data_IF_967740521428
#
_entry.id   IF_967740521428
#
_cell.length_a   1.000
_cell.length_b   1.000
_cell.length_c   1.000
_cell.angle_alpha   90.00
_cell.angle_beta   90.00
_cell.angle_gamma   90.00
#
_symmetry.space_group_name_H-M   'P 1'
#
loop_
_entity.id
_entity.type
_entity.pdbx_description
1 polymer ?
#
# COMPACT_ATOMS: atom_id res chain seq x y z
N UNK A 1 8.49 6.56 15.09
CA UNK A 1 8.63 5.77 13.76
C UNK A 1 7.86 6.05 12.88
N UNK A 2 7.74 6.32 11.12
CA UNK A 2 6.59 6.47 10.37
C UNK A 2 5.25 5.67 10.00
N UNK A 3 4.41 6.26 10.06
CA UNK A 3 3.21 5.68 9.87
C UNK A 3 3.26 4.52 9.03
N UNK A 4 4.11 4.40 7.66
CA UNK A 4 4.66 3.22 6.44
C UNK A 4 5.21 2.12 7.47
N UNK A 5 6.19 2.73 8.05
CA UNK A 5 6.79 1.64 8.73
C UNK A 5 5.90 0.39 9.55
N UNK A 6 4.70 1.01 10.49
CA UNK A 6 4.28 0.52 11.49
C UNK A 6 3.19 -0.24 10.68
N UNK A 7 2.55 0.31 9.21
CA UNK A 7 1.80 0.10 8.73
C UNK A 7 2.26 -1.69 7.91
N UNK A 8 3.26 -1.50 7.64
CA UNK A 8 4.10 -2.62 6.62
C UNK A 8 4.48 -4.05 7.71
N UNK A 9 4.86 -3.28 9.02
CA UNK A 9 4.95 -4.57 10.31
C UNK A 9 3.79 -4.89 10.20
N UNK A 10 2.83 -4.41 10.05
CA UNK A 10 0.94 -5.16 10.66
C UNK A 10 1.09 -6.30 9.27
N UNK A 11 1.28 -5.54 8.18
CA UNK A 11 1.07 -6.28 6.63
C UNK A 11 1.73 -7.48 6.61
N UNK A 12 3.18 -7.46 7.13
CA UNK A 12 3.93 -8.71 7.36
C UNK A 12 3.36 -9.82 8.43
N UNK A 13 3.00 -9.52 9.37
CA UNK A 13 2.27 -9.93 10.19
C UNK A 13 0.74 -11.27 10.03
N UNK A 14 0.24 -10.33 9.23
CA UNK A 14 -1.65 -10.87 8.64
C UNK A 14 -1.80 -10.95 7.68
N UNK A 15 -2.05 -12.12 7.07
CA UNK A 15 -2.55 -12.49 5.83
C UNK A 15 -3.43 -12.28 5.20
N UNK A 16 -4.79 -12.18 6.23
CA UNK A 16 -6.07 -11.29 6.25
C UNK A 16 -5.98 -10.24 5.75
N UNK A 17 -5.01 -9.19 6.32
CA UNK A 17 -4.58 -7.73 5.80
C UNK A 17 -4.34 -8.20 4.59
N UNK A 18 -3.24 -8.52 4.09
CA UNK A 18 -2.50 -9.27 2.64
C UNK A 18 -3.57 -9.39 1.77
N UNK A 19 -4.52 -10.35 1.85
CA UNK A 19 -5.31 -10.52 1.12
C UNK A 19 -6.19 -9.76 0.69
N UNK A 20 -6.56 -8.41 1.80
CA UNK A 20 -7.56 -7.31 1.85
C UNK A 20 -6.75 -6.11 0.93
N UNK A 21 -5.18 -6.21 1.51
CA UNK A 21 -4.55 -5.44 0.28
C UNK A 21 -4.20 -5.64 -1.17
N UNK A 22 -4.40 -6.22 -1.38
CA UNK A 22 -4.28 -6.99 -2.95
C UNK A 22 -4.68 -6.66 -3.61
N UNK A 23 -6.14 -6.18 -3.35
CA UNK A 23 -7.43 -6.52 -3.77
C UNK A 23 -7.44 -4.72 -4.24
N UNK A 24 -6.89 -4.22 -3.76
CA UNK A 24 -7.13 -2.51 -3.70
C UNK A 24 -6.45 -1.93 -5.10
N UNK A 25 -7.42 -1.08 -5.61
CA UNK A 25 -7.29 -0.66 -7.22
C UNK A 25 -6.81 0.57 -6.92
N UNK A 26 -7.41 1.45 -5.91
CA UNK A 26 -6.36 2.34 -5.52
C UNK A 26 -5.84 3.32 -4.60
N UNK A 27 -4.60 3.81 -4.22
CA UNK A 27 -3.92 4.29 -2.89
C UNK A 27 -5.17 4.68 -2.08
N UNK A 28 -6.27 5.63 -2.50
CA UNK A 28 -7.16 6.01 -1.48
C UNK A 28 -7.65 4.13 -0.70
N UNK A 29 -8.41 3.28 -1.56
CA UNK A 29 -8.12 2.03 -0.48
C UNK A 29 -7.46 1.71 0.36
N UNK A 30 -5.86 1.78 0.27
CA UNK A 30 -4.78 1.12 1.11
C UNK A 30 -4.53 2.19 2.12
N UNK A 31 -5.04 3.45 1.90
CA UNK A 31 -4.72 4.56 2.51
C UNK A 31 -6.38 4.05 4.06
N UNK A 32 -7.32 4.13 3.37
CA UNK A 32 -8.45 4.35 4.49
C UNK A 32 -8.01 2.61 5.12
N UNK A 33 -7.74 1.55 4.46
CA UNK A 33 -7.29 0.39 5.27
C UNK A 33 -6.41 0.73 6.30
N UNK A 34 -5.13 1.30 6.08
CA UNK A 34 -4.06 1.60 6.82
C UNK A 34 -4.73 2.85 8.16
N UNK A 35 -5.98 3.50 7.64
CA UNK A 35 -6.92 4.15 9.30
C UNK A 35 -7.02 3.28 9.76
N UNK A 36 -7.84 2.02 9.29
CA UNK A 36 -8.49 1.53 10.35
C UNK A 36 -7.55 0.53 11.17
N UNK A 37 -6.16 0.60 11.15
CA UNK A 37 -5.51 0.20 11.80
C UNK A 37 -4.75 1.08 12.90
N UNK A 38 -5.17 2.37 12.63
CA UNK A 38 -4.64 3.53 13.47
C UNK A 38 -3.40 4.05 12.51
N UNK A 39 -2.98 3.51 11.03
CA UNK A 39 -1.67 3.97 10.85
C UNK A 39 -2.58 5.09 9.34
N UNK A 40 -1.85 6.60 9.90
CA UNK A 40 -1.87 7.78 8.99
C UNK A 40 -1.31 7.90 8.26
N UNK A 41 -1.46 7.76 6.99
CA UNK A 41 -0.78 7.30 5.71
C UNK A 41 -0.96 8.52 4.43
N UNK A 42 -0.63 8.85 4.13
CA UNK A 42 -0.43 9.87 2.59
C UNK A 42 -0.14 9.17 1.52
N UNK A 43 -0.91 9.14 0.21
CA UNK A 43 -0.73 9.05 -0.54
C UNK A 43 1.23 9.06 -1.52
N UNK A 44 1.44 10.44 -1.12
CA UNK A 44 3.26 10.76 -1.46
C UNK A 44 3.70 9.86 -0.35
N UNK A 45 3.14 9.45 0.38
CA UNK A 45 4.44 8.51 1.48
C UNK A 45 3.91 7.06 0.63
N UNK A 46 2.53 6.63 0.68
CA UNK A 46 2.26 5.66 -0.25
C UNK A 46 3.60 5.79 -1.39
N UNK A 47 3.08 6.54 -2.79
CA UNK A 47 4.17 6.69 -3.98
C UNK A 47 5.36 6.21 -3.53
N UNK A 48 6.07 7.17 -2.50
CA UNK A 48 7.28 7.41 -2.44
C UNK A 48 8.21 5.68 -1.94
N UNK A 49 7.87 5.27 -0.92
CA UNK A 49 8.03 3.69 -0.70
C UNK A 49 7.33 2.54 -1.63
N UNK A 50 6.44 2.88 -3.17
CA UNK A 50 6.20 1.98 -3.53
C UNK A 50 7.25 1.04 -3.89
N UNK A 51 8.20 1.37 -4.58
CA UNK A 51 9.60 1.12 -5.11
C UNK A 51 10.49 -0.38 -4.24
N UNK A 52 9.99 0.30 -2.90
CA UNK A 52 10.64 -0.91 -2.06
C UNK A 52 9.73 -1.83 -1.66
N UNK A 53 8.27 -1.58 -1.68
CA UNK A 53 7.12 -1.95 -1.14
C UNK A 53 6.75 -3.55 -2.58
N UNK A 54 7.58 -4.42 -2.63
CA UNK A 54 7.82 -4.99 -3.98
C UNK A 54 7.26 -6.62 -3.43
N UNK A 55 6.55 -6.93 -2.37
CA UNK A 55 6.01 -8.06 -1.83
C UNK A 55 5.07 -8.11 -2.93
N UNK A 56 4.38 -9.60 -2.72
CA UNK A 56 3.69 -10.19 -3.45
C UNK A 56 2.05 -9.78 -3.84
N UNK A 57 1.96 -9.65 -2.53
CA UNK A 57 0.53 -8.39 -1.85
C UNK A 57 0.39 -7.17 -2.19
N UNK A 58 1.19 -6.61 -2.37
CA UNK A 58 0.81 -5.24 -2.86
C UNK A 58 0.50 -4.98 -4.04
N UNK A 59 -0.72 -4.10 -4.66
CA UNK A 59 -1.59 -4.42 -5.54
C UNK A 59 -0.28 -3.95 -6.70
N UNK A 60 0.60 -3.20 -6.91
CA UNK A 60 1.52 -2.75 -7.59
C UNK A 60 2.72 -3.83 -8.05
N UNK A 61 2.69 -4.95 -7.25
CA UNK A 61 3.52 -5.99 -7.29
C UNK A 61 3.34 -6.55 -8.52
N UNK A 62 4.80 -6.83 -9.23
CA UNK A 62 4.86 -7.33 -10.81
C UNK A 62 4.03 -6.75 -11.67
N UNK A 63 3.20 -5.44 -11.68
CA UNK A 63 2.61 -5.11 -12.87
C UNK A 63 3.40 -4.17 -13.54
N UNK A 64 4.55 -3.61 -12.95
CA UNK A 64 5.27 -2.38 -14.46
C UNK A 64 5.21 -1.35 -13.88
N UNK A 65 6.00 -0.77 -14.96
CA UNK A 65 6.02 1.38 -14.18
C UNK A 65 4.23 1.70 -15.09
N UNK A 66 4.24 1.10 -16.03
CA UNK A 66 3.04 2.06 -16.36
C UNK A 66 1.58 1.92 -15.40
N UNK A 67 1.34 0.35 -14.92
CA UNK A 67 0.99 0.48 -14.10
C UNK A 67 0.39 1.11 -12.26
N UNK A 68 1.75 1.61 -12.25
CA UNK A 68 2.12 2.11 -10.96
C UNK A 68 1.80 3.59 -11.29
N UNK A 69 2.01 3.99 -12.64
CA UNK A 69 1.67 5.43 -12.69
C UNK A 69 -0.06 5.89 -12.91
N UNK A 70 -0.51 5.00 -13.16
CA UNK A 70 -1.92 4.57 -13.03
C UNK A 70 -2.29 4.78 -11.90
N UNK A 71 -2.06 3.56 -11.01
CA UNK A 71 -2.83 3.40 -9.68
C UNK A 71 -2.37 4.48 -9.25
N UNK A 72 -0.83 5.43 -8.92
CA UNK A 72 -1.03 6.86 -8.30
C UNK A 72 -1.85 8.00 -9.40
N UNK A 73 -2.48 7.99 -10.15
CA UNK A 73 -2.48 9.01 -11.09
C UNK A 73 -3.50 9.81 -10.16
N UNK A 74 -4.01 9.86 -9.40
CA UNK A 74 -5.53 10.39 -8.82
C UNK A 74 -4.88 11.01 -7.52
N UNK A 75 -3.54 10.85 -7.14
CA UNK A 75 -3.26 10.79 -5.57
C UNK A 75 -2.08 11.82 -5.65
#
# INVERSE_FOLDING_TARGET
MSSIVEFVRLVEGDSGLQARIKVCSTPAEVIALAAEHQCVLTAQELRKFSRDLSASYWPWSARGYDWRRQFFAGS
#
